data_IF_184165877394
#
_entry.id   IF_184165877394
#
_cell.length_a   1.000
_cell.length_b   1.000
_cell.length_c   1.000
_cell.angle_alpha   90.00
_cell.angle_beta   90.00
_cell.angle_gamma   90.00
#
_symmetry.space_group_name_H-M   'P 1'
#
loop_
_entity.id
_entity.type
_entity.pdbx_description
1 polymer ?
#
# COMPACT_ATOMS: atom_id res chain seq x y z
N UNK A 1 11.00 3.18 10.26
CA UNK A 1 9.40 3.22 10.08
C UNK A 1 9.88 1.57 11.02
N UNK A 2 9.37 1.71 12.28
CA UNK A 2 9.18 0.54 13.07
C UNK A 2 8.01 -0.23 12.71
N UNK A 3 8.43 -0.73 11.93
CA UNK A 3 6.99 -2.20 11.45
C UNK A 3 6.30 -2.93 12.93
N UNK A 4 5.07 -2.63 13.43
CA UNK A 4 4.64 -3.06 14.23
C UNK A 4 4.33 -4.21 15.00
N UNK A 5 5.30 -4.88 15.44
CA UNK A 5 5.40 -5.97 16.48
C UNK A 5 3.89 -6.81 16.54
N UNK A 6 3.82 -7.61 15.23
CA UNK A 6 2.28 -8.69 15.51
C UNK A 6 2.05 -9.29 17.02
N UNK A 7 3.11 -8.98 17.63
CA UNK A 7 3.05 -10.11 18.96
C UNK A 7 2.56 -9.04 20.26
N UNK A 8 3.20 -7.39 19.84
CA UNK A 8 2.71 -6.48 20.61
C UNK A 8 1.11 -6.31 20.62
N UNK A 9 0.56 -6.33 18.75
CA UNK A 9 -0.95 -5.98 19.13
C UNK A 9 -1.63 -6.98 19.21
N UNK A 10 -1.68 -8.14 19.89
CA UNK A 10 -1.88 -8.86 20.00
C UNK A 10 -2.24 -9.25 21.61
N UNK A 11 -1.31 -8.14 22.38
CA UNK A 11 -1.14 -7.65 23.79
C UNK A 11 -1.90 -6.78 23.84
N UNK A 12 -2.40 -5.54 23.57
CA UNK A 12 -3.38 -4.66 22.97
C UNK A 12 -4.51 -4.92 23.32
N UNK A 13 -5.58 -5.39 24.10
CA UNK A 13 -7.06 -6.32 23.96
C UNK A 13 -7.71 -5.74 23.62
N UNK A 14 -7.87 -5.40 22.22
CA UNK A 14 -9.21 -4.29 21.15
C UNK A 14 -9.43 -5.53 19.89
N UNK A 15 -8.89 -6.52 19.83
CA UNK A 15 -9.22 -7.60 18.96
C UNK A 15 -10.54 -8.47 19.20
N UNK A 16 -11.77 -8.29 18.27
CA UNK A 16 -12.25 -8.62 18.78
C UNK A 16 -12.54 -9.91 18.38
N UNK A 17 -12.64 -11.30 19.10
CA UNK A 17 -12.56 -12.97 19.20
C UNK A 17 -12.68 -13.48 17.51
N UNK A 18 -13.02 -12.46 16.54
CA UNK A 18 -13.70 -12.99 15.15
C UNK A 18 -12.74 -11.98 14.61
N UNK A 19 -11.95 -11.51 14.29
CA UNK A 19 -11.06 -10.34 13.59
C UNK A 19 -10.38 -11.45 12.41
N UNK A 20 -10.96 -11.68 11.25
CA UNK A 20 -9.88 -12.23 9.87
C UNK A 20 -9.20 -11.24 9.46
N UNK A 21 -8.20 -11.34 9.95
CA UNK A 21 -6.67 -11.06 9.25
C UNK A 21 -6.40 -11.52 8.34
N UNK A 22 -5.86 -11.21 7.09
CA UNK A 22 -5.39 -11.76 6.01
C UNK A 22 -3.95 -12.20 6.51
N UNK A 23 -2.93 -13.01 5.52
CA UNK A 23 -1.51 -13.55 5.81
C UNK A 23 -0.41 -12.24 5.86
N UNK A 24 -0.08 -11.76 6.10
CA UNK A 24 1.27 -10.77 5.29
C UNK A 24 1.71 -10.52 4.05
N UNK A 25 1.78 -11.72 3.42
CA UNK A 25 1.74 -11.87 2.16
C UNK A 25 1.03 -11.94 1.48
N UNK A 26 -0.47 -12.18 1.64
CA UNK A 26 -1.94 -11.69 0.82
C UNK A 26 -1.85 -10.32 0.83
N UNK A 27 -1.89 -9.59 1.91
CA UNK A 27 -1.44 -8.08 2.33
C UNK A 27 -0.39 -7.22 1.37
N UNK A 28 0.64 -7.78 1.71
CA UNK A 28 1.86 -7.68 0.57
C UNK A 28 1.75 -7.18 -0.90
N UNK A 29 0.73 -8.45 -1.65
CA UNK A 29 0.82 -8.89 -2.95
C UNK A 29 -0.85 -8.18 -2.89
N UNK A 30 -1.48 -7.72 -2.65
CA UNK A 30 -2.72 -6.34 -2.47
C UNK A 30 -2.36 -5.51 -2.53
N UNK A 31 -1.33 -5.10 -1.84
CA UNK A 31 -1.00 -3.14 -1.64
C UNK A 31 0.16 -3.21 -3.01
N UNK A 32 0.98 -4.42 -3.56
CA UNK A 32 1.44 -3.92 -4.83
C UNK A 32 0.79 -3.83 -5.68
N UNK A 33 -0.52 -4.65 -5.59
CA UNK A 33 -1.35 -4.83 -6.89
C UNK A 33 -2.36 -3.27 -7.09
N UNK A 34 -2.96 -3.10 -6.09
CA UNK A 34 -3.40 -1.47 -5.35
C UNK A 34 -2.78 -0.65 -5.59
N UNK A 35 -1.28 -0.79 -5.65
CA UNK A 35 -0.46 1.09 -5.58
C UNK A 35 0.25 0.86 -6.84
N UNK A 36 0.49 -0.46 -7.85
CA UNK A 36 1.48 -0.49 -9.05
C UNK A 36 0.71 0.14 -10.11
N UNK A 37 1.23 0.32 -10.97
CA UNK A 37 1.03 1.18 -12.27
C UNK A 37 1.00 0.24 -13.28
N UNK A 38 1.82 0.76 -14.53
CA UNK A 38 2.42 0.31 -15.73
C UNK A 38 3.72 -0.94 -15.79
N UNK A 39 4.48 -0.32 -14.61
CA UNK A 39 5.18 -1.43 -14.04
C UNK A 39 5.34 -2.63 -13.62
N UNK A 40 3.56 -2.84 -13.41
CA UNK A 40 3.55 -4.20 -13.23
C UNK A 40 2.68 -4.79 -13.95
N UNK A 41 2.88 -4.38 -15.16
CA UNK A 41 3.07 -5.77 -16.85
C UNK A 41 3.18 -6.51 -16.77
N UNK A 42 4.43 -6.49 -16.65
CA UNK A 42 5.33 -7.58 -16.44
C UNK A 42 5.38 -9.21 -15.62
N UNK A 43 4.83 -8.32 -14.46
CA UNK A 43 4.37 -9.33 -13.15
C UNK A 43 2.93 -9.23 -13.62
N UNK A 44 1.77 -8.67 -13.78
CA UNK A 44 0.59 -9.49 -14.04
C UNK A 44 0.46 -10.41 -15.66
N UNK A 45 1.69 -10.31 -15.92
CA UNK A 45 1.39 -11.06 -17.45
C UNK A 45 2.40 -12.50 -17.12
N UNK A 46 3.51 -12.76 -16.33
CA UNK A 46 3.73 -13.36 -16.03
C UNK A 46 2.81 -14.42 -15.03
N UNK A 47 2.04 -13.89 -13.57
CA UNK A 47 0.85 -14.32 -13.33
C UNK A 47 -0.14 -15.17 -13.64
N UNK A 48 -0.67 -14.72 -14.97
CA UNK A 48 -1.71 -14.55 -15.76
C UNK A 48 -1.41 -16.35 -16.78
N UNK A 49 0.17 -16.41 -16.91
CA UNK A 49 0.55 -17.61 -17.53
C UNK A 49 0.73 -18.56 -16.40
N UNK A 50 0.72 -18.84 -15.04
CA UNK A 50 0.85 -19.25 -14.47
C UNK A 50 2.07 -19.58 -13.24
N UNK A 51 2.95 -18.94 -13.44
CA UNK A 51 4.36 -18.40 -13.46
C UNK A 51 3.99 -18.60 -11.78
N UNK A 52 5.19 -18.91 -10.90
CA UNK A 52 4.96 -18.54 -9.75
C UNK A 52 5.21 -17.36 -9.32
N UNK A 53 4.62 -16.78 -8.12
CA UNK A 53 4.63 -15.80 -7.64
C UNK A 53 6.46 -14.68 -7.08
N UNK A 54 7.08 -16.36 -6.63
CA UNK A 54 8.31 -15.62 -6.50
C UNK A 54 9.13 -15.55 -7.65
N UNK A 55 9.31 -16.04 -9.17
CA UNK A 55 9.52 -15.35 -10.21
C UNK A 55 8.81 -14.59 -10.82
N UNK A 56 7.69 -13.88 -10.82
CA UNK A 56 6.46 -12.60 -11.09
C UNK A 56 7.32 -11.39 -10.58
N UNK A 57 7.56 -11.72 -9.04
CA UNK A 57 8.14 -10.66 -8.45
C UNK A 57 9.57 -10.17 -8.62
N UNK A 58 10.14 -11.06 -9.24
CA UNK A 58 11.67 -10.74 -9.81
C UNK A 58 11.82 -10.06 -11.14
N UNK A 59 10.66 -10.07 -11.85
CA UNK A 59 9.90 -9.32 -13.01
C UNK A 59 9.70 -7.52 -12.43
N UNK A 60 9.90 -7.34 -11.36
CA UNK A 60 9.24 -5.47 -11.15
C UNK A 60 10.66 -5.09 -10.97
N UNK A 61 10.42 -3.98 -11.36
CA UNK A 61 12.01 -2.98 -11.74
C UNK A 61 12.53 -2.72 -10.42
N UNK A 62 11.35 -2.28 -9.43
CA UNK A 62 11.48 -1.46 -7.98
C UNK A 62 10.68 -1.94 -7.53
N UNK A 63 10.50 -2.54 -6.12
CA UNK A 63 8.91 -2.94 -5.82
C UNK A 63 8.82 -2.11 -4.61
N UNK A 64 10.09 -1.28 -4.14
CA UNK A 64 9.59 -0.51 -3.05
C UNK A 64 8.84 1.00 -3.62
N UNK A 65 8.74 1.37 -4.70
CA UNK A 65 8.51 2.36 -5.88
C UNK A 65 6.43 2.39 -5.28
N UNK A 66 6.37 0.70 -5.29
CA UNK A 66 4.78 0.69 -4.99
C UNK A 66 4.21 0.30 -3.73
N UNK A 67 5.60 0.17 -2.83
CA UNK A 67 5.01 -0.40 -0.95
C UNK A 67 5.24 0.97 -0.51
N UNK A 68 5.93 1.93 -0.91
CA UNK A 68 6.91 3.37 -0.17
C UNK A 68 6.51 4.41 -1.16
N UNK A 69 5.61 4.62 -1.49
CA UNK A 69 5.78 6.00 -2.15
C UNK A 69 5.73 7.06 -2.07
N UNK A 70 6.74 8.46 -2.48
CA UNK A 70 7.41 9.13 -2.05
C UNK A 70 6.08 10.16 -1.68
N UNK A 71 6.15 10.94 -0.38
CA UNK A 71 5.37 11.61 0.01
C UNK A 71 5.62 13.51 -0.68
N UNK A 72 5.30 13.54 -1.65
CA UNK A 72 4.93 14.83 -2.17
C UNK A 72 3.22 15.25 -3.03
N UNK A 73 3.10 16.30 -2.63
CA UNK A 73 2.02 16.75 -3.36
C UNK A 73 1.76 16.74 -4.69
N UNK A 74 2.95 16.56 -5.64
CA UNK A 74 2.88 16.25 -6.80
C UNK A 74 3.27 15.23 -7.44
N UNK A 75 3.18 13.91 -6.12
CA UNK A 75 2.29 12.48 -7.05
C UNK A 75 1.12 12.53 -7.17
N UNK A 76 0.61 11.41 -7.87
CA UNK A 76 -0.85 11.29 -8.43
C UNK A 76 -1.53 10.74 -7.01
N UNK A 77 -2.02 11.36 -6.93
CA UNK A 77 -3.45 10.48 -5.89
C UNK A 77 -4.43 10.19 -6.00
N UNK A 78 -4.83 9.04 -5.49
CA UNK A 78 -6.67 8.11 -5.84
C UNK A 78 -7.64 9.57 -6.43
N UNK A 79 -7.68 10.77 -5.65
CA UNK A 79 -8.52 11.65 -5.44
C UNK A 79 -8.14 12.59 -6.80
N UNK A 80 -6.92 12.43 -7.47
CA UNK A 80 -6.77 13.47 -8.59
C UNK A 80 -7.24 12.77 -10.07
N UNK A 81 -7.94 11.44 -9.99
CA UNK A 81 -8.73 10.73 -10.51
C UNK A 81 -10.50 10.49 -9.95
N UNK A 82 -10.84 10.98 -9.00
CA UNK A 82 -12.09 10.83 -8.31
C UNK A 82 -12.64 12.01 -7.77
N UNK A 83 -13.19 13.15 -8.04
CA UNK A 83 -13.81 14.26 -7.78
C UNK A 83 -14.55 14.03 -6.90
N UNK A 84 -14.14 14.46 -5.47
CA UNK A 84 -14.80 13.99 -3.97
C UNK A 84 -14.97 15.29 -3.59
N UNK A 85 -15.01 16.28 -4.50
CA UNK A 85 -15.87 17.72 -3.80
C UNK A 85 -14.78 18.57 -2.66
N UNK A 86 -13.04 18.20 -2.66
CA UNK A 86 -12.23 18.84 -1.66
C UNK A 86 -10.97 18.80 -2.75
N UNK A 87 -10.23 19.66 -2.71
CA UNK A 87 -9.18 20.46 -3.15
C UNK A 87 -7.62 19.47 -2.75
N UNK A 88 -6.87 18.60 -3.39
CA UNK A 88 -5.69 17.75 -3.52
C UNK A 88 -5.19 18.79 -1.81
N UNK A 89 -4.94 20.09 -2.40
CA UNK A 89 -3.76 20.64 -1.56
C UNK A 89 -4.76 21.08 -0.26
N UNK A 90 -5.79 20.88 0.15
CA UNK A 90 -6.27 20.55 1.23
C UNK A 90 -6.32 19.29 1.92
N UNK A 91 -6.45 18.16 1.98
CA UNK A 91 -5.93 17.10 1.89
C UNK A 91 -4.37 16.91 2.54
N UNK A 92 -3.48 17.33 1.37
CA UNK A 92 -2.27 17.39 1.79
C UNK A 92 -1.84 18.32 3.20
N UNK A 93 -2.53 19.47 3.39
CA UNK A 93 -2.43 20.46 4.46
C UNK A 93 -3.06 19.77 5.46
N UNK A 94 -4.01 18.85 5.67
CA UNK A 94 -4.67 17.88 6.76
C UNK A 94 -3.48 16.86 7.16
N UNK A 95 -3.23 16.66 6.21
CA UNK A 95 -2.29 15.41 6.07
C UNK A 95 -1.23 15.66 7.59
N UNK A 96 -0.30 16.91 6.41
CA UNK A 96 0.51 17.31 6.93
C UNK A 96 0.48 18.12 8.68
N UNK A 97 -0.91 18.75 9.12
CA UNK A 97 -1.40 19.17 10.26
C UNK A 97 -1.23 18.13 11.44
N UNK A 98 -1.39 16.47 10.97
CA UNK A 98 -1.75 15.39 11.67
C UNK A 98 -0.30 14.72 12.25
N UNK A 99 0.44 15.03 11.09
CA UNK A 99 1.66 14.98 11.50
C UNK A 99 2.50 15.55 12.76
N UNK A 100 2.13 16.78 12.87
CA UNK A 100 2.82 17.67 13.41
C UNK A 100 1.83 17.59 15.14
N UNK A 101 0.82 16.95 15.05
CA UNK A 101 0.09 16.68 16.20
C UNK A 101 0.91 15.86 17.01
N UNK A 102 1.54 15.26 16.90
CA UNK A 102 2.34 14.32 18.05
C UNK A 102 2.63 15.13 19.18
#
# INVERSE_FOLDING_TARGET
>A
MNFLNLTELKKERFIKKNLKIESPKSAFIQALIARGGRNLRAFLNLLAKGESLKRALKSIPNIEDALSPKNSLETVFPWDKIDIGVKKEYLWREWQRALKLE
#
